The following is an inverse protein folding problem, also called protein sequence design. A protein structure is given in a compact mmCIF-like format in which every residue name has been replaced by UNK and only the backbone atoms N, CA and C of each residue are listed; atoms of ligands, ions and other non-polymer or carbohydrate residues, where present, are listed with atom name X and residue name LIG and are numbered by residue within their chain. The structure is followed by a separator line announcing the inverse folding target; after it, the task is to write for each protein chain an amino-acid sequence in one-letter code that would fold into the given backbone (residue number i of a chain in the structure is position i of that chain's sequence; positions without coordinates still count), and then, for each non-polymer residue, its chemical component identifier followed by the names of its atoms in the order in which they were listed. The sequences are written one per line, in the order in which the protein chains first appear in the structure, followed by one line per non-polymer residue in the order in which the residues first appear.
data_IF_147934304451
#
_entry.id   IF_147934304451
#
_cell.length_a   1.000
_cell.length_b   1.000
_cell.length_c   1.000
_cell.angle_alpha   90.00
_cell.angle_beta   90.00
_cell.angle_gamma   90.00
#
_symmetry.space_group_name_H-M   'P 1'
#
loop_
_entity.id
_entity.type
_entity.pdbx_description
1 polymer ?
#
# COMPACT_ATOMS: atom_id res chain seq x y z
N UNK A 1 13.58 -33.39 34.53
CA UNK A 1 13.03 -31.63 35.28
C UNK A 1 12.77 -30.70 34.15
N UNK A 2 13.62 -30.68 33.11
CA UNK A 2 14.01 -29.40 32.15
C UNK A 2 12.57 -29.20 31.61
N UNK A 3 11.83 -29.96 31.21
CA UNK A 3 10.89 -30.32 29.87
C UNK A 3 9.35 -29.71 30.71
N UNK A 4 9.63 -29.98 32.44
CA UNK A 4 8.45 -28.77 32.82
C UNK A 4 8.27 -27.99 33.29
N UNK A 5 9.75 -27.28 32.89
CA UNK A 5 10.00 -26.09 33.33
C UNK A 5 9.90 -24.88 32.28
N UNK A 6 10.18 -25.97 30.33
CA UNK A 6 9.65 -25.37 29.50
C UNK A 6 8.09 -25.33 29.08
N UNK A 7 7.64 -26.23 29.66
CA UNK A 7 6.16 -26.16 29.60
C UNK A 7 5.30 -25.17 30.15
N UNK A 8 5.88 -24.89 31.02
CA UNK A 8 5.56 -23.60 32.24
C UNK A 8 6.06 -22.43 31.69
N UNK A 9 7.18 -22.15 31.36
CA UNK A 9 7.14 -21.03 30.37
C UNK A 9 6.54 -20.58 29.22
N UNK A 10 6.47 -21.66 28.29
CA UNK A 10 5.37 -21.90 27.28
C UNK A 10 3.65 -21.16 27.57
N UNK A 11 3.57 -21.96 28.31
CA UNK A 11 2.22 -21.33 29.05
C UNK A 11 2.06 -19.93 30.26
N UNK A 12 2.70 -19.27 30.58
CA UNK A 12 3.05 -18.27 31.41
C UNK A 12 2.66 -17.66 29.79
N UNK A 13 4.11 -17.64 28.81
CA UNK A 13 3.98 -16.39 27.55
C UNK A 13 2.61 -16.43 26.96
N UNK A 14 1.90 -17.74 27.12
CA UNK A 14 0.71 -17.35 26.31
C UNK A 14 -0.30 -16.82 27.01
N UNK A 15 -0.41 -17.23 28.78
CA UNK A 15 -1.41 -16.66 29.42
C UNK A 15 -1.70 -15.59 29.58
N UNK A 16 -0.56 -14.39 29.86
CA UNK A 16 -0.03 -13.53 30.15
C UNK A 16 0.26 -12.26 28.92
N UNK A 17 0.11 -12.97 27.66
CA UNK A 17 0.44 -12.36 26.33
C UNK A 17 1.65 -11.27 26.30
N UNK A 18 3.05 -12.91 26.37
CA UNK A 18 4.05 -12.31 25.59
C UNK A 18 4.78 -11.36 26.81
N UNK A 19 4.67 -11.69 28.47
CA UNK A 19 5.21 -11.11 29.35
C UNK A 19 7.24 -10.95 28.99
N UNK A 20 7.28 -9.64 29.59
CA UNK A 20 8.55 -9.34 28.96
C UNK A 20 9.79 -9.87 29.71
N UNK A 21 9.51 -10.76 30.99
CA UNK A 21 10.79 -11.53 31.65
C UNK A 21 10.45 -13.17 30.78
N UNK A 22 9.42 -13.56 30.65
CA UNK A 22 9.22 -14.99 30.13
C UNK A 22 9.41 -14.98 28.63
N UNK A 23 9.27 -13.96 27.61
CA UNK A 23 9.85 -13.53 26.34
C UNK A 23 11.41 -13.89 26.51
N UNK A 24 12.16 -12.83 27.34
CA UNK A 24 13.63 -13.02 27.38
C UNK A 24 14.28 -14.37 27.62
N UNK A 25 13.25 -14.80 28.65
CA UNK A 25 14.12 -16.84 29.18
C UNK A 25 13.85 -17.77 28.15
N UNK A 26 12.43 -17.52 26.94
CA UNK A 26 12.79 -18.47 26.15
C UNK A 26 13.60 -18.08 25.20
N UNK A 27 13.81 -16.46 24.77
CA UNK A 27 14.89 -16.35 23.74
C UNK A 27 16.01 -16.78 23.82
N UNK A 28 16.69 -16.95 25.54
CA UNK A 28 17.70 -17.22 25.50
C UNK A 28 17.55 -19.14 25.89
N UNK A 29 17.12 -19.78 25.18
CA UNK A 29 16.93 -20.95 25.48
C UNK A 29 17.81 -21.46 24.18
N UNK A 30 18.54 -22.65 24.28
CA UNK A 30 19.20 -23.18 22.85
C UNK A 30 18.26 -23.33 22.19
N UNK A 31 18.94 -23.34 20.81
CA UNK A 31 17.48 -23.34 19.63
C UNK A 31 16.53 -24.41 19.46
N UNK A 32 17.29 -26.00 19.71
CA UNK A 32 16.62 -26.77 20.06
C UNK A 32 15.36 -26.75 20.95
N UNK A 33 15.53 -26.72 22.42
CA UNK A 33 14.23 -26.46 23.59
C UNK A 33 13.79 -25.27 23.02
N UNK A 34 14.14 -24.24 22.28
CA UNK A 34 13.22 -23.48 21.70
C UNK A 34 12.21 -23.85 20.85
N UNK A 35 12.09 -24.84 19.63
CA UNK A 35 11.56 -25.01 18.66
C UNK A 35 10.95 -26.26 19.39
N UNK A 36 11.04 -26.81 20.62
CA UNK A 36 10.80 -28.14 20.82
C UNK A 36 9.23 -27.09 21.73
N UNK A 37 9.95 -25.98 22.91
CA UNK A 37 8.60 -25.45 23.57
C UNK A 37 7.74 -25.20 22.77
N UNK A 38 7.79 -24.32 21.17
CA UNK A 38 7.08 -24.22 20.46
C UNK A 38 5.82 -25.39 19.70
N UNK A 39 6.67 -26.14 19.73
CA UNK A 39 6.01 -27.29 19.46
C UNK A 39 5.17 -28.13 20.31
N UNK A 40 5.75 -28.20 21.42
CA UNK A 40 4.44 -29.05 22.60
C UNK A 40 3.84 -27.83 22.99
N UNK A 41 4.07 -26.56 22.75
CA UNK A 41 3.03 -25.79 22.72
C UNK A 41 2.17 -25.83 21.89
N UNK A 42 2.31 -25.76 20.80
CA UNK A 42 0.97 -26.24 19.37
C UNK A 42 0.40 -27.41 19.85
N UNK A 43 1.26 -28.41 20.13
CA UNK A 43 0.74 -30.10 20.22
C UNK A 43 -0.26 -29.87 21.66
N UNK A 44 -0.14 -29.06 22.43
CA UNK A 44 -1.32 -28.78 23.67
C UNK A 44 -2.41 -28.26 23.31
N UNK A 45 -2.48 -27.18 22.14
CA UNK A 45 -3.11 -26.65 21.81
C UNK A 45 -4.29 -27.08 20.43
N UNK A 46 -3.87 -28.30 19.92
CA UNK A 46 -3.74 -28.80 18.42
C UNK A 46 -4.60 -30.46 18.92
N UNK A 47 -4.15 -30.92 20.14
CA UNK A 47 -4.50 -32.25 20.92
C UNK A 47 -3.32 -32.79 20.08
N UNK A 48 -3.06 -33.05 19.33
CA UNK A 48 -2.12 -33.91 18.64
C UNK A 48 -0.18 -33.06 18.51
N UNK A 49 0.10 -33.71 18.14
CA UNK A 49 1.69 -33.31 17.45
C UNK A 49 2.04 -33.24 16.70
N UNK A 50 2.40 -31.66 16.45
CA UNK A 50 1.93 -31.65 15.07
C UNK A 50 3.26 -32.23 13.80
N UNK A 51 2.59 -32.05 12.89
CA UNK A 51 3.70 -32.65 11.49
C UNK A 51 4.75 -31.46 11.51
N UNK A 52 5.72 -31.61 11.36
CA UNK A 52 6.57 -30.38 10.15
C UNK A 52 6.33 -29.58 9.77
N UNK A 53 5.68 -29.90 8.67
CA UNK A 53 4.63 -28.82 8.15
C UNK A 53 3.66 -27.87 8.89
N UNK A 54 3.20 -28.60 9.31
CA UNK A 54 1.90 -28.02 10.27
C UNK A 54 2.69 -26.91 11.01
N UNK A 55 3.77 -27.62 11.93
CA UNK A 55 4.49 -26.69 12.84
C UNK A 55 5.22 -25.33 11.70
N UNK A 56 5.60 -25.44 10.28
CA UNK A 56 6.40 -24.33 10.16
C UNK A 56 5.33 -23.71 9.42
N UNK A 57 3.66 -23.75 9.33
CA UNK A 57 2.66 -23.16 8.70
C UNK A 57 2.31 -22.00 10.09
N UNK A 58 2.06 -23.04 11.45
CA UNK A 58 2.08 -21.87 12.76
C UNK A 58 3.18 -21.08 13.05
N UNK A 59 4.47 -21.03 12.57
CA UNK A 59 5.47 -20.52 13.11
C UNK A 59 5.49 -19.33 11.88
N UNK A 60 4.68 -19.36 10.60
CA UNK A 60 5.06 -18.81 9.93
C UNK A 60 6.48 -18.82 8.89
N UNK A 61 6.98 -19.80 8.50
CA UNK A 61 8.00 -20.15 8.36
C UNK A 61 8.14 -21.01 6.66
N UNK A 62 8.97 -20.92 5.83
CA UNK A 62 9.02 -22.15 4.76
C UNK A 62 9.02 -23.35 5.40
N UNK A 63 8.28 -24.27 4.59
CA UNK A 63 8.72 -25.92 5.47
C UNK A 63 10.41 -25.80 4.79
N UNK A 64 11.09 -25.58 4.30
CA UNK A 64 12.09 -25.87 4.10
C UNK A 64 13.47 -24.96 5.46
N UNK A 65 12.48 -23.89 5.83
CA UNK A 65 13.44 -23.06 6.66
C UNK A 65 13.56 -24.10 7.98
N UNK A 66 12.06 -24.79 8.50
CA UNK A 66 11.72 -25.58 10.05
C UNK A 66 12.99 -27.09 10.02
N UNK A 67 12.99 -27.21 8.76
CA UNK A 67 14.28 -28.73 8.20
C UNK A 67 15.61 -28.17 8.70
N UNK A 68 15.68 -27.10 8.48
CA UNK A 68 17.33 -26.17 8.30
C UNK A 68 17.63 -25.51 10.12
N UNK A 69 16.29 -25.06 10.84
CA UNK A 69 16.54 -25.17 11.99
C UNK A 69 16.11 -26.61 12.96
N UNK A 70 15.92 -27.22 12.79
CA UNK A 70 15.94 -28.59 12.99
C UNK A 70 17.20 -29.55 12.86
N UNK A 71 17.78 -29.07 11.92
CA UNK A 71 18.99 -29.90 11.92
C UNK A 71 19.67 -29.56 13.49
N UNK A 72 20.71 -31.10 13.10
CA UNK A 72 21.80 -30.96 14.10
C UNK A 72 22.80 -29.72 13.81
N UNK A 73 23.90 -29.61 14.59
CA UNK A 73 24.51 -28.31 14.75
C UNK A 73 25.93 -28.22 13.65
N UNK A 74 26.08 -29.73 12.95
CA UNK A 74 26.76 -30.05 12.76
C UNK A 74 26.82 -30.33 11.04
N UNK A 75 25.13 -29.97 10.96
CA UNK A 75 24.21 -30.59 9.25
C UNK A 75 24.85 -29.37 8.53
N UNK A 76 25.63 -29.16 7.51
CA UNK A 76 25.44 -28.50 6.34
C UNK A 76 23.70 -27.57 6.24
N UNK A 77 23.05 -28.09 6.19
CA UNK A 77 22.19 -27.03 6.23
C UNK A 77 21.68 -26.28 7.73
N UNK A 78 22.22 -26.27 8.72
CA UNK A 78 21.80 -25.78 9.72
C UNK A 78 21.95 -24.06 9.74
N UNK A 79 20.81 -24.00 10.40
CA UNK A 79 20.20 -22.41 10.22
C UNK A 79 20.27 -21.88 12.17
N UNK A 80 21.19 -21.06 12.28
CA UNK A 80 21.15 -20.20 13.54
C UNK A 80 19.61 -19.19 13.51
N UNK A 81 18.71 -19.22 14.19
CA UNK A 81 17.61 -18.59 14.54
C UNK A 81 17.90 -17.46 14.73
N UNK A 82 17.84 -15.55 14.28
CA UNK A 82 17.77 -14.06 14.69
C UNK A 82 16.72 -13.99 16.02
N UNK A 83 17.35 -13.57 16.95
CA UNK A 83 16.03 -13.05 18.12
C UNK A 83 14.99 -12.46 17.80
N UNK A 84 15.10 -11.57 16.70
CA UNK A 84 13.77 -10.93 15.72
C UNK A 84 12.83 -12.60 15.14
N UNK A 85 13.45 -13.51 14.73
CA UNK A 85 12.75 -14.42 14.22
C UNK A 85 12.03 -15.61 15.46
N UNK A 86 12.60 -15.29 16.73
CA UNK A 86 12.47 -16.19 17.51
C UNK A 86 11.10 -15.16 18.12
N UNK A 87 11.25 -13.79 18.53
CA UNK A 87 10.32 -12.82 18.86
C UNK A 87 9.24 -13.49 17.77
N UNK A 88 9.18 -12.93 16.96
CA UNK A 88 8.19 -13.41 15.66
C UNK A 88 7.62 -14.84 15.55
N UNK A 89 8.19 -15.77 15.81
CA UNK A 89 8.03 -17.15 16.22
C UNK A 89 6.74 -17.14 17.26
N UNK A 90 6.96 -16.38 18.63
CA UNK A 90 6.51 -16.88 19.38
C UNK A 90 5.14 -16.17 19.27
N UNK A 91 5.04 -14.77 18.68
CA UNK A 91 3.77 -14.02 18.87
C UNK A 91 3.17 -14.57 17.68
N UNK A 92 3.27 -15.31 16.48
CA UNK A 92 2.62 -16.21 15.80
C UNK A 92 1.93 -17.38 16.27
N UNK A 93 2.69 -17.62 17.25
CA UNK A 93 1.73 -19.36 17.81
C UNK A 93 0.95 -18.50 18.33
N UNK A 94 0.73 -17.64 18.85
CA UNK A 94 0.35 -17.07 19.96
C UNK A 94 -0.92 -17.10 19.24
N UNK A 95 -0.93 -16.18 18.02
CA UNK A 95 -2.20 -15.29 17.05
C UNK A 95 -2.99 -16.49 16.15
N UNK A 96 -2.18 -17.52 16.31
CA UNK A 96 -2.98 -18.62 15.63
C UNK A 96 -4.89 -18.46 15.93
N UNK A 97 -5.33 -18.46 15.22
CA UNK A 97 -6.80 -18.45 15.39
C UNK A 97 -7.19 -19.46 15.81
N UNK A 98 -7.51 -19.93 17.21
CA UNK A 98 -7.86 -20.87 17.84
C UNK A 98 -9.30 -21.43 17.32
N UNK A 99 -9.00 -22.69 16.11
CA UNK A 99 -10.05 -23.33 15.71
C UNK A 99 -11.26 -23.96 16.35
N UNK A 100 -10.77 -24.22 17.80
CA UNK A 100 -12.00 -25.07 18.58
C UNK A 100 -11.84 -24.55 19.93
N UNK A 101 -11.95 -22.93 20.31
CA UNK A 101 -12.62 -22.89 21.37
C UNK A 101 -14.00 -21.58 21.17
N UNK A 102 -15.25 -22.40 21.09
CA UNK A 102 -16.26 -21.33 20.79
C UNK A 102 -15.99 -20.41 22.03
N UNK A 103 -15.49 -19.20 21.90
CA UNK A 103 -15.56 -18.19 23.17
C UNK A 103 -17.24 -17.99 23.40
N UNK A 104 -17.01 -17.77 24.84
CA UNK A 104 -18.43 -17.64 25.32
C UNK A 104 -18.84 -16.79 24.79
N UNK A 105 -18.69 -15.74 23.94
CA UNK A 105 -19.40 -14.73 22.84
C UNK A 105 -19.97 -15.15 21.82
N UNK A 106 -19.74 -17.04 21.14
CA UNK A 106 -20.69 -17.17 20.26
C UNK A 106 -21.87 -18.07 20.50
N UNK A 107 -22.11 -17.72 21.81
CA UNK A 107 -23.21 -18.48 22.29
C UNK A 107 -24.52 -17.34 22.44
N UNK A 108 -24.44 -16.07 21.49
CA UNK A 108 -25.28 -15.09 21.34
C UNK A 108 -25.37 -15.21 19.57
N UNK A 109 -25.71 -16.47 19.25
CA UNK A 109 -26.03 -16.52 17.88
C UNK A 109 -27.26 -15.56 17.66
N UNK A 110 -27.67 -14.48 18.44
CA UNK A 110 -28.96 -13.27 18.03
C UNK A 110 -28.00 -12.34 17.15
N UNK A 111 -28.37 -12.65 15.61
CA UNK A 111 -28.87 -11.70 14.76
C UNK A 111 -27.23 -10.86 14.51
N UNK A 112 -26.39 -10.78 13.75
CA UNK A 112 -25.30 -9.85 13.14
C UNK A 112 -25.78 -8.48 13.44
N UNK A 113 -25.93 -7.51 14.61
CA UNK A 113 -26.53 -6.54 14.56
C UNK A 113 -25.52 -5.94 13.21
N UNK A 114 -26.86 -4.95 12.65
CA UNK A 114 -26.10 -4.02 11.51
C UNK A 114 -25.17 -3.14 12.12
N UNK A 115 -24.22 -2.91 11.75
CA UNK A 115 -23.16 -1.63 11.87
C UNK A 115 -23.03 -1.08 10.59
N UNK A 116 -22.25 -0.33 10.36
CA UNK A 116 -22.49 0.89 9.80
C UNK A 116 -21.13 1.90 10.26
N UNK A 117 -20.10 2.42 9.12
CA UNK A 117 -19.00 3.22 9.67
C UNK A 117 -19.43 4.59 9.28
N UNK A 118 -19.10 5.49 10.65
CA UNK A 118 -19.13 6.79 10.96
C UNK A 118 -18.00 7.88 11.34
N UNK A 119 -17.51 8.23 10.09
CA UNK A 119 -15.99 9.23 10.69
C UNK A 119 -15.00 8.00 10.73
N UNK A 120 -15.04 6.79 10.23
CA UNK A 120 -13.85 5.76 10.03
C UNK A 120 -14.13 4.63 11.13
N UNK A 121 -14.94 5.13 12.43
CA UNK A 121 -15.32 4.63 13.05
C UNK A 121 -16.73 3.37 12.81
N UNK A 122 -16.83 2.15 13.52
CA UNK A 122 -18.16 1.23 13.06
C UNK A 122 -18.75 1.94 14.53
N UNK A 123 -20.38 1.98 13.67
CA UNK A 123 -21.54 2.48 15.15
C UNK A 123 -22.34 1.71 14.54
N UNK A 124 -23.24 1.48 15.80
CA UNK A 124 -24.64 1.22 15.17
C UNK A 124 -26.07 1.89 15.13
N UNK A 125 -26.99 1.85 14.42
CA UNK A 125 -27.84 2.77 14.11
C UNK A 125 -28.44 3.42 14.97
N UNK A 126 -28.21 2.99 16.49
CA UNK A 126 -28.79 3.26 17.41
C UNK A 126 -27.92 4.43 17.76
N UNK A 127 -26.65 4.65 17.43
CA UNK A 127 -25.41 5.63 18.01
C UNK A 127 -25.76 6.23 16.86
N UNK A 128 -25.65 6.35 15.88
CA UNK A 128 -25.34 6.95 14.60
C UNK A 128 -26.21 8.01 14.19
N UNK A 129 -27.91 7.41 14.64
CA UNK A 129 -28.76 7.97 14.53
C UNK A 129 -28.68 10.17 15.22
N UNK A 130 -28.17 9.97 16.79
CA UNK A 130 -27.83 11.40 17.47
C UNK A 130 -26.63 11.90 16.84
N UNK A 131 -25.70 11.07 15.88
CA UNK A 131 -24.72 12.10 15.67
C UNK A 131 -25.13 12.53 13.97
N UNK A 132 -26.09 11.73 13.53
CA UNK A 132 -26.01 12.03 12.44
C UNK A 132 -26.88 13.17 12.44
N UNK A 133 -27.99 13.46 13.71
CA UNK A 133 -28.90 14.55 13.62
C UNK A 133 -30.41 13.85 13.36
N UNK A 134 -30.56 13.15 12.94
CA UNK A 134 -31.68 12.24 12.69
C UNK A 134 -32.84 12.58 14.28
N UNK A 135 -33.95 12.80 14.12
CA UNK A 135 -35.05 12.21 14.97
C UNK A 135 -35.58 11.16 15.61
N UNK A 136 -35.31 10.10 15.38
CA UNK A 136 -35.45 8.49 15.46
C UNK A 136 -34.47 7.45 14.72
N UNK A 137 -34.07 6.94 15.23
CA UNK A 137 -33.53 5.09 15.12
C UNK A 137 -33.83 4.28 13.75
N UNK A 138 -35.53 5.12 13.79
CA UNK A 138 -36.03 4.71 12.44
C UNK A 138 -36.41 5.13 11.55
N UNK A 139 -36.50 6.65 11.60
CA UNK A 139 -35.90 8.14 10.67
C UNK A 139 -34.53 7.50 9.89
N UNK A 140 -33.54 7.14 10.54
CA UNK A 140 -32.06 6.75 9.71
C UNK A 140 -32.46 5.59 9.40
N UNK A 141 -32.80 4.30 9.91
CA UNK A 141 -33.27 3.16 9.32
C UNK A 141 -33.56 3.29 7.74
N UNK A 142 -34.94 4.08 8.13
CA UNK A 142 -35.46 3.96 6.55
C UNK A 142 -34.91 5.16 5.55
N UNK A 143 -33.98 5.74 5.63
CA UNK A 143 -33.19 6.18 5.37
C UNK A 143 -32.18 5.60 4.63
N UNK A 144 -31.42 4.59 5.39
CA UNK A 144 -30.70 4.14 5.15
C UNK A 144 -31.12 2.73 4.15
N UNK A 145 -32.49 2.02 4.34
CA UNK A 145 -33.21 1.45 3.31
C UNK A 145 -33.40 2.11 1.97
N UNK A 146 -33.87 3.32 2.09
CA UNK A 146 -34.12 4.08 0.71
C UNK A 146 -33.16 4.19 0.28
N UNK A 147 -31.53 4.99 0.27
CA UNK A 147 -30.54 4.84 -0.06
C UNK A 147 -29.58 3.60 -0.65
N UNK A 148 -30.43 2.43 -0.03
CA UNK A 148 -29.65 0.88 -0.38
C UNK A 148 -28.31 1.01 0.56
N UNK A 149 -28.42 1.61 1.51
CA UNK A 149 -26.80 0.97 2.67
C UNK A 149 -27.02 0.17 3.20
N UNK A 150 -26.26 -0.76 3.20
CA UNK A 150 -26.26 -2.22 3.66
C UNK A 150 -25.39 -2.03 4.95
N UNK A 151 -25.23 -3.38 5.92
CA UNK A 151 -24.54 -3.40 7.11
C UNK A 151 -22.96 -3.33 6.59
N UNK A 152 -21.85 -2.60 7.21
CA UNK A 152 -20.56 -1.79 6.60
C UNK A 152 -20.05 -0.83 5.56
N UNK A 153 -21.44 0.10 5.52
CA UNK A 153 -20.90 1.12 4.09
C UNK A 153 -20.76 2.41 5.91
N UNK A 154 -20.06 3.33 4.74
CA UNK A 154 -19.75 4.32 5.66
C UNK A 154 -21.47 5.02 5.00
N UNK A 155 -21.37 6.14 6.17
CA UNK A 155 -23.14 7.03 6.16
C UNK A 155 -22.48 8.32 6.78
N UNK A 156 -21.60 8.25 6.72
CA UNK A 156 -20.79 10.02 7.22
C UNK A 156 -21.41 11.05 6.31
N UNK A 157 -21.46 10.69 5.43
CA UNK A 157 -22.23 11.83 4.46
C UNK A 157 -24.48 11.98 4.42
N UNK A 158 -24.56 11.10 5.50
CA UNK A 158 -26.45 11.26 5.79
C UNK A 158 -26.40 12.48 6.91
N UNK A 159 -26.07 13.82 6.69
CA UNK A 159 -26.60 14.58 7.65
C UNK A 159 -28.64 14.53 7.87
N UNK A 160 -28.94 14.34 9.52
CA UNK A 160 -30.46 14.63 10.06
C UNK A 160 -30.83 15.93 9.43
N UNK A 161 -31.99 16.68 8.40
CA UNK A 161 -32.37 17.40 8.25
C UNK A 161 -33.21 18.10 9.48
N UNK A 162 -32.16 18.84 10.68
CA UNK A 162 -32.61 20.04 11.59
C UNK A 162 -33.66 20.78 10.85
N UNK A 163 -34.76 21.00 10.90
CA UNK A 163 -35.56 21.89 10.29
C UNK A 163 -35.61 22.83 11.14
N UNK A 164 -35.02 24.04 10.54
CA UNK A 164 -34.78 25.24 10.64
C UNK A 164 -33.31 25.44 10.90
N UNK A 165 -32.93 25.10 10.45
CA UNK A 165 -31.02 26.19 9.73
C UNK A 165 -30.26 26.06 8.90
N UNK A 166 -30.94 26.20 7.87
CA UNK A 166 -30.34 26.68 6.46
C UNK A 166 -29.27 26.45 6.35
N UNK A 167 -28.36 25.18 6.28
CA UNK A 167 -27.48 25.20 5.20
C UNK A 167 -27.71 23.62 4.53
N UNK A 168 -28.16 22.96 3.75
CA UNK A 168 -28.59 21.66 3.01
C UNK A 168 -28.44 22.19 1.36
N UNK A 169 -27.86 20.90 0.87
CA UNK A 169 -27.74 20.82 -0.12
C UNK A 169 -28.76 20.12 -1.01
N UNK A 170 -29.83 21.23 -1.31
CA UNK A 170 -31.00 20.80 -1.66
C UNK A 170 -31.22 19.46 -1.94
N UNK A 171 -31.55 18.87 -1.92
CA UNK A 171 -32.04 17.42 -2.23
C UNK A 171 -32.92 17.24 -3.80
N UNK A 172 -32.64 16.70 -4.87
CA UNK A 172 -33.71 17.51 -5.91
C UNK A 172 -34.94 17.29 -5.91
N UNK A 173 -35.91 17.92 -6.35
CA UNK A 173 -37.40 17.24 -6.04
C UNK A 173 -37.72 16.64 -6.38
N UNK A 174 -39.05 15.87 -6.06
CA UNK A 174 -39.33 14.62 -6.40
C UNK A 174 -39.24 14.71 -8.03
N UNK A 175 -38.92 14.02 -8.78
CA UNK A 175 -39.07 13.59 -9.98
C UNK A 175 -40.21 11.91 -10.49
N UNK A 176 -41.21 12.09 -10.35
CA UNK A 176 -42.31 11.09 -10.52
C UNK A 176 -41.70 10.05 -12.09
N UNK A 177 -40.78 9.26 -11.56
CA UNK A 177 -40.08 7.91 -12.08
C UNK A 177 -38.91 7.95 -11.54
N UNK A 178 -38.76 6.37 -10.93
CA UNK A 178 -37.42 6.40 -10.14
C UNK A 178 -36.25 6.85 -11.36
N UNK A 179 -35.46 7.69 -11.22
CA UNK A 179 -34.24 8.20 -11.62
C UNK A 179 -33.04 7.32 -10.96
N UNK A 180 -32.02 6.75 -11.65
CA UNK A 180 -31.19 6.04 -11.36
C UNK A 180 -30.09 7.07 -10.52
N UNK A 181 -29.40 7.14 -9.53
CA UNK A 181 -28.58 7.62 -9.05
C UNK A 181 -27.07 7.09 -9.04
N UNK A 182 -26.44 8.38 -9.17
CA UNK A 182 -24.46 7.97 -8.89
C UNK A 182 -24.25 8.79 -7.64
N UNK A 183 -22.66 8.18 -7.28
CA UNK A 183 -22.00 9.22 -6.48
C UNK A 183 -20.79 9.54 -7.49
N UNK A 184 -19.97 10.67 -7.34
CA UNK A 184 -19.42 11.53 -8.15
C UNK A 184 -18.87 12.41 -7.55
N UNK A 185 -17.36 11.89 -7.32
CA UNK A 185 -16.64 12.65 -6.50
C UNK A 185 -17.21 13.25 -4.68
N UNK A 186 -18.06 12.15 -4.54
CA UNK A 186 -18.44 12.24 -3.17
C UNK A 186 -20.26 12.73 -3.12
N UNK A 187 -20.44 13.58 -4.05
CA UNK A 187 -21.84 13.80 -4.49
C UNK A 187 -22.47 12.95 -4.98
N UNK A 188 -23.73 12.96 -4.61
CA UNK A 188 -25.16 12.23 -4.64
C UNK A 188 -25.60 12.73 -6.19
N UNK A 189 -25.43 12.56 -7.40
CA UNK A 189 -25.98 12.94 -8.46
C UNK A 189 -26.97 12.23 -8.98
N UNK A 190 -28.41 12.63 -9.98
CA UNK A 190 -28.67 11.99 -10.68
C UNK A 190 -28.35 11.15 -12.23
N UNK A 191 -28.78 10.67 -12.98
CA UNK A 191 -27.92 9.71 -14.10
C UNK A 191 -27.91 11.22 -14.97
N UNK A 192 -28.79 12.09 -14.98
CA UNK A 192 -28.82 12.96 -16.08
C UNK A 192 -27.71 13.58 -15.89
N UNK A 193 -27.65 14.25 -14.95
CA UNK A 193 -26.68 15.24 -14.07
C UNK A 193 -25.06 14.74 -13.95
N UNK A 194 -25.32 12.79 -13.67
CA UNK A 194 -23.68 12.29 -14.22
C UNK A 194 -23.20 12.42 -15.52
N UNK A 195 -24.64 12.18 -16.51
CA UNK A 195 -24.18 12.42 -18.09
C UNK A 195 -23.27 13.57 -18.31
N UNK A 196 -24.03 14.55 -17.38
CA UNK A 196 -23.75 16.22 -17.79
C UNK A 196 -22.54 16.46 -17.58
N UNK A 197 -22.07 16.19 -16.11
CA UNK A 197 -20.54 16.08 -15.51
C UNK A 197 -19.18 15.10 -15.93
N UNK A 198 -19.88 14.09 -16.79
CA UNK A 198 -18.73 13.34 -17.26
C UNK A 198 -19.02 13.79 -18.53
N UNK A 199 -19.27 15.01 -19.39
CA UNK A 199 -19.20 15.14 -20.73
C UNK A 199 -19.97 13.99 -21.69
N UNK A 200 -20.65 13.01 -21.19
CA UNK A 200 -21.48 12.02 -22.06
C UNK A 200 -22.08 12.81 -23.20
N UNK A 201 -22.20 12.79 -24.57
CA UNK A 201 -22.89 12.93 -25.84
C UNK A 201 -24.43 12.96 -25.45
N UNK A 202 -24.90 11.85 -24.97
CA UNK A 202 -25.99 11.51 -24.68
C UNK A 202 -26.08 10.67 -23.66
N UNK A 203 -27.46 10.44 -23.07
CA UNK A 203 -27.50 9.55 -21.59
C UNK A 203 -27.45 8.26 -22.32
N UNK A 204 -27.68 7.69 -23.51
CA UNK A 204 -27.59 6.22 -24.01
C UNK A 204 -25.92 6.28 -24.02
N UNK A 205 -24.99 6.84 -24.10
CA UNK A 205 -24.16 6.41 -24.79
C UNK A 205 -23.17 6.42 -22.70
N UNK A 206 -23.57 6.97 -21.62
CA UNK A 206 -23.67 7.09 -20.24
C UNK A 206 -24.03 6.02 -19.99
N UNK A 207 -25.08 5.42 -20.07
CA UNK A 207 -25.44 3.97 -19.84
C UNK A 207 -24.79 2.99 -20.27
N UNK A 208 -24.27 2.58 -21.67
CA UNK A 208 -23.44 1.82 -22.44
C UNK A 208 -21.86 2.02 -21.54
N UNK A 209 -21.84 3.07 -21.49
CA UNK A 209 -20.72 3.12 -20.90
C UNK A 209 -20.75 2.42 -18.94
N UNK A 210 -21.87 2.61 -18.19
CA UNK A 210 -21.85 2.19 -16.87
C UNK A 210 -22.15 0.47 -17.35
N UNK A 211 -22.63 -0.29 -18.29
CA UNK A 211 -22.94 -1.18 -18.33
C UNK A 211 -21.86 -2.08 -18.79
N UNK A 212 -20.86 -1.69 -19.71
CA UNK A 212 -19.60 -1.98 -19.90
C UNK A 212 -19.35 -2.16 -18.53
N UNK A 213 -18.66 -1.29 -17.69
CA UNK A 213 -18.52 -1.27 -16.17
C UNK A 213 -18.95 -2.01 -14.91
N UNK A 214 -20.46 -2.22 -15.28
CA UNK A 214 -21.16 -3.56 -14.67
C UNK A 214 -21.46 -2.44 -13.65
N UNK A 215 -21.45 -0.90 -13.56
CA UNK A 215 -22.45 0.27 -12.49
C UNK A 215 -23.76 0.17 -12.74
N UNK A 216 -24.36 0.38 -11.41
CA UNK A 216 -25.34 0.05 -11.35
C UNK A 216 -25.35 1.94 -10.26
N UNK A 217 -27.49 1.86 -10.45
CA UNK A 217 -27.71 3.11 -9.63
C UNK A 217 -27.07 2.91 -8.31
N UNK A 218 -26.54 3.98 -7.49
CA UNK A 218 -25.69 3.61 -6.23
C UNK A 218 -24.70 3.68 -6.39
N UNK A 219 -23.98 3.24 -7.49
CA UNK A 219 -22.42 2.85 -7.48
C UNK A 219 -21.62 4.65 -7.59
N UNK A 220 -20.13 4.11 -7.13
CA UNK A 220 -19.40 5.44 -7.42
C UNK A 220 -18.94 5.34 -9.18
N UNK A 221 -18.87 6.35 -9.77
CA UNK A 221 -18.77 6.62 -10.97
C UNK A 221 -17.62 7.57 -11.26
N UNK A 222 -16.94 7.99 -10.16
CA UNK A 222 -15.84 8.86 -10.17
C UNK A 222 -14.93 8.51 -11.02
N UNK A 223 -14.60 7.26 -11.18
CA UNK A 223 -13.70 6.80 -12.27
C UNK A 223 -13.87 6.04 -13.74
N UNK A 224 -14.95 7.05 -14.04
CA UNK A 224 -15.90 6.42 -15.52
C UNK A 224 -15.66 7.61 -15.98
N UNK A 225 -14.72 7.63 -16.94
CA UNK A 225 -14.23 8.60 -18.19
C UNK A 225 -14.65 8.75 -19.52
N UNK A 226 -15.34 9.63 -20.04
CA UNK A 226 -15.86 9.36 -21.42
C UNK A 226 -14.42 9.44 -22.68
N UNK A 227 -14.48 7.91 -22.69
CA UNK A 227 -13.33 7.76 -23.46
C UNK A 227 -13.41 8.02 -25.19
N UNK A 228 -14.89 9.07 -25.58
CA UNK A 228 -15.35 9.32 -26.65
C UNK A 228 -14.72 10.55 -26.96
N UNK A 229 -14.24 11.05 -26.00
CA UNK A 229 -13.56 12.52 -26.30
C UNK A 229 -12.47 12.42 -26.72
N UNK A 230 -12.66 12.63 -28.39
CA UNK A 230 -11.41 13.20 -29.35
C UNK A 230 -11.20 14.33 -28.27
N UNK A 231 -10.06 14.76 -27.78
CA UNK A 231 -9.59 15.63 -27.24
C UNK A 231 -8.41 16.05 -28.60
N UNK A 232 -9.07 17.52 -28.95
CA UNK A 232 -8.03 17.84 -30.32
C UNK A 232 -7.00 18.79 -29.69
N UNK A 233 -5.67 17.93 -29.60
CA UNK A 233 -4.59 18.57 -28.56
C UNK A 233 -4.52 20.10 -28.83
N UNK A 234 -4.72 20.64 -28.40
CA UNK A 234 -4.33 22.65 -28.11
C UNK A 234 -2.92 22.72 -28.45
N UNK A 235 -2.49 23.23 -29.65
CA UNK A 235 -1.03 23.00 -29.88
C UNK A 235 -0.28 24.04 -28.56
N UNK A 236 0.89 23.71 -28.12
CA UNK A 236 2.03 23.71 -29.02
C UNK A 236 3.08 22.82 -28.38
N UNK A 237 3.78 22.37 -29.09
CA UNK A 237 5.51 21.85 -28.84
C UNK A 237 5.88 20.00 -28.40
N UNK A 238 5.94 19.29 -29.85
CA UNK A 238 6.02 17.87 -29.17
C UNK A 238 7.32 17.49 -28.80
N UNK A 239 7.04 17.33 -27.07
CA UNK A 239 8.90 16.68 -26.47
C UNK A 239 8.20 15.08 -26.80
N UNK A 240 9.20 14.71 -27.45
CA UNK A 240 9.40 13.01 -27.39
C UNK A 240 8.37 12.11 -27.54
N UNK A 241 7.71 11.83 -28.78
CA UNK A 241 6.77 10.64 -29.26
C UNK A 241 7.58 9.23 -28.37
N UNK A 242 6.90 9.01 -27.91
CA UNK A 242 7.07 7.40 -27.68
C UNK A 242 8.48 6.43 -27.42
N UNK A 243 9.08 7.51 -27.39
CA UNK A 243 10.54 7.28 -27.77
C UNK A 243 11.72 7.40 -26.67
N UNK A 244 12.99 6.19 -26.75
CA UNK A 244 13.91 6.34 -25.96
C UNK A 244 14.81 7.15 -25.66
N UNK A 245 15.33 7.82 -24.57
CA UNK A 245 16.03 9.10 -24.38
C UNK A 245 17.02 9.20 -24.95
N UNK A 246 17.77 10.12 -25.96
CA UNK A 246 19.23 10.11 -26.40
C UNK A 246 20.26 10.95 -25.64
N UNK A 247 19.80 11.91 -24.57
CA UNK A 247 20.53 12.99 -24.19
C UNK A 247 20.04 13.28 -22.50
N UNK A 248 20.85 13.60 -22.11
CA UNK A 248 20.76 14.12 -20.65
C UNK A 248 20.12 15.25 -20.61
N UNK A 249 20.09 16.08 -21.45
CA UNK A 249 18.88 17.83 -21.61
C UNK A 249 17.65 16.84 -22.16
N UNK A 250 17.60 16.28 -22.67
CA UNK A 250 16.58 15.27 -23.32
C UNK A 250 15.59 14.89 -21.77
N UNK A 251 16.16 14.21 -20.95
CA UNK A 251 16.21 13.51 -19.73
C UNK A 251 15.55 14.90 -18.81
N UNK A 252 16.58 15.85 -19.04
CA UNK A 252 15.73 17.15 -17.75
C UNK A 252 14.82 17.64 -18.88
N UNK A 253 14.59 18.15 -19.78
CA UNK A 253 13.40 18.63 -20.39
C UNK A 253 12.14 17.94 -20.24
N UNK A 254 12.10 16.45 -20.15
CA UNK A 254 11.00 15.77 -19.77
C UNK A 254 10.73 15.93 -18.58
N UNK A 255 11.48 16.08 -17.36
CA UNK A 255 11.10 16.01 -15.88
C UNK A 255 10.87 17.50 -15.46
N UNK A 256 10.72 19.11 -16.36
CA UNK A 256 10.58 19.97 -16.28
C UNK A 256 9.37 20.68 -16.36
N UNK A 257 8.10 19.60 -16.23
CA UNK A 257 6.87 19.39 -15.87
C UNK A 257 6.16 19.32 -14.85
N UNK A 258 4.92 19.97 -14.39
CA UNK A 258 4.31 19.83 -13.26
C UNK A 258 4.04 18.59 -13.47
N UNK A 259 3.71 17.33 -14.65
CA UNK A 259 2.87 16.21 -14.87
C UNK A 259 3.89 15.52 -15.36
N UNK A 260 4.64 14.51 -15.21
CA UNK A 260 5.14 14.05 -16.36
C UNK A 260 4.42 12.94 -17.43
N UNK A 261 5.06 12.68 -18.67
CA UNK A 261 4.21 11.99 -19.47
C UNK A 261 4.43 10.28 -19.63
N UNK A 262 3.75 9.63 -19.24
CA UNK A 262 4.30 8.04 -19.49
C UNK A 262 4.37 7.84 -21.12
N UNK A 263 5.44 7.27 -21.38
CA UNK A 263 6.47 7.00 -22.88
C UNK A 263 5.86 5.72 -23.83
N UNK A 264 5.40 5.18 -22.27
CA UNK A 264 4.26 3.54 -22.85
C UNK A 264 2.92 3.87 -23.83
N UNK A 265 2.21 5.15 -23.04
CA UNK A 265 0.68 5.59 -23.11
C UNK A 265 0.41 7.32 -23.45
N UNK A 266 1.55 8.07 -23.04
CA UNK A 266 1.53 9.33 -23.70
C UNK A 266 0.10 10.09 -22.51
N UNK A 267 -0.15 9.50 -20.97
CA UNK A 267 -0.75 10.46 -20.70
C UNK A 267 0.04 11.14 -19.65
N UNK A 268 -0.20 11.77 -18.87
CA UNK A 268 0.34 12.89 -17.88
C UNK A 268 0.06 12.66 -16.53
N UNK A 269 0.91 12.15 -15.74
CA UNK A 269 1.15 11.99 -14.19
C UNK A 269 1.55 12.94 -13.45
N UNK A 270 1.10 13.10 -12.18
CA UNK A 270 1.95 14.11 -11.25
C UNK A 270 3.10 13.01 -10.41
N UNK A 271 2.78 11.57 -10.34
CA UNK A 271 3.78 10.45 -9.60
C UNK A 271 3.51 9.43 -10.93
N UNK A 272 4.65 9.06 -11.52
CA UNK A 272 4.09 8.17 -12.95
C UNK A 272 4.83 6.53 -12.37
N UNK A 273 5.52 6.37 -10.96
CA UNK A 273 5.94 4.71 -10.67
C UNK A 273 4.62 3.99 -10.59
N UNK A 274 3.20 4.88 -9.95
CA UNK A 274 2.02 3.89 -9.59
C UNK A 274 1.24 3.87 -10.99
N UNK A 275 1.33 4.42 -11.58
CA UNK A 275 0.96 4.43 -12.74
C UNK A 275 1.64 3.28 -13.70
N UNK A 276 2.77 3.60 -13.83
CA UNK A 276 3.62 2.04 -14.94
C UNK A 276 3.63 0.59 -14.39
N UNK A 277 3.43 0.82 -12.74
CA UNK A 277 3.38 -0.57 -11.89
C UNK A 277 1.69 -1.09 -12.77
N UNK A 278 0.88 -0.17 -12.18
CA UNK A 278 -0.60 -1.15 -12.32
C UNK A 278 -1.38 -1.10 -14.05
N UNK A 279 -0.77 -0.02 -14.83
CA UNK A 279 -0.75 -0.10 -16.33
C UNK A 279 -0.32 -0.72 -17.24
N UNK A 280 1.49 -0.89 -17.00
CA UNK A 280 2.12 -1.46 -17.55
C UNK A 280 2.73 -2.62 -16.93
N UNK A 281 2.54 -3.06 -15.78
CA UNK A 281 3.21 -4.02 -14.88
C UNK A 281 4.48 -3.79 -14.99
N UNK A 282 5.64 -2.82 -15.49
CA UNK A 282 6.84 -2.72 -15.30
C UNK A 282 7.30 -2.10 -13.62
N UNK A 283 7.96 -2.20 -12.89
CA UNK A 283 8.65 -1.80 -11.92
C UNK A 283 9.69 -0.46 -13.01
N UNK A 284 9.80 0.60 -11.69
CA UNK A 284 10.35 1.90 -11.74
C UNK A 284 12.35 1.77 -12.49
N UNK A 285 12.17 0.84 -12.32
CA UNK A 285 13.89 0.42 -12.57
C UNK A 285 13.96 -0.32 -14.09
N UNK A 286 12.85 -0.93 -14.33
CA UNK A 286 12.55 -1.75 -15.96
C UNK A 286 12.37 -0.42 -16.40
N UNK A 287 11.25 0.33 -16.32
CA UNK A 287 10.69 1.57 -17.10
C UNK A 287 11.72 2.38 -17.56
N UNK A 288 12.94 2.61 -16.86
CA UNK A 288 13.91 3.84 -16.49
C UNK A 288 14.96 2.80 -17.66
N UNK A 289 15.47 1.50 -17.79
CA UNK A 289 16.25 0.81 -18.63
C UNK A 289 15.66 0.55 -20.00
N UNK A 290 14.09 0.46 -19.76
CA UNK A 290 13.58 0.62 -21.48
C UNK A 290 14.05 1.88 -22.05
N UNK A 291 13.61 3.16 -21.41
CA UNK A 291 13.50 4.73 -21.84
C UNK A 291 14.62 5.04 -21.56
N UNK A 292 15.73 4.47 -21.79
CA UNK A 292 16.94 5.13 -20.83
C UNK A 292 17.20 6.27 -20.07
N UNK A 293 16.31 6.34 -19.24
CA UNK A 293 16.33 7.67 -18.06
C UNK A 293 16.98 6.85 -16.60
N UNK A 294 18.06 7.80 -16.36
CA UNK A 294 19.10 7.76 -15.62
C UNK A 294 17.91 7.65 -13.98
N UNK A 295 18.61 6.50 -13.11
CA UNK A 295 18.73 6.60 -11.64
C UNK A 295 18.72 7.80 -11.19
N UNK A 296 19.46 8.66 -11.58
CA UNK A 296 19.22 10.22 -10.72
C UNK A 296 18.26 10.97 -11.44
N UNK A 297 17.09 10.53 -12.31
CA UNK A 297 16.03 11.39 -12.96
C UNK A 297 14.84 10.90 -11.96
N UNK A 298 14.13 11.81 -11.01
CA UNK A 298 12.98 11.33 -10.44
C UNK A 298 11.66 11.28 -11.68
N UNK A 299 10.84 10.07 -11.05
CA UNK A 299 9.95 9.31 -12.05
C UNK A 299 8.38 10.55 -11.73
N UNK A 300 9.00 12.02 -11.02
CA UNK A 300 7.64 12.35 -10.48
C UNK A 300 7.83 14.03 -10.74
N UNK A 301 6.80 14.39 -11.22
CA UNK A 301 6.29 16.17 -12.23
C UNK A 301 7.31 17.21 -10.59
N UNK A 302 7.55 18.46 -10.76
CA UNK A 302 8.06 19.30 -10.19
C UNK A 302 7.27 20.07 -8.84
N UNK A 303 6.32 19.96 -9.52
CA UNK A 303 4.97 20.31 -8.44
C UNK A 303 5.30 19.12 -6.92
N UNK A 304 5.12 17.87 -7.52
CA UNK A 304 4.85 17.10 -6.37
C UNK A 304 6.00 16.53 -6.03
N UNK A 305 7.62 16.98 -6.25
CA UNK A 305 8.55 16.96 -5.24
C UNK A 305 8.96 18.07 -4.97
N UNK A 306 8.17 19.23 -5.34
CA UNK A 306 8.39 20.48 -4.06
C UNK A 306 7.21 20.37 -3.15
N UNK A 307 6.00 19.92 -3.16
CA UNK A 307 5.35 19.53 -2.12
C UNK A 307 5.96 18.18 -1.16
N UNK A 308 6.61 17.36 -1.61
CA UNK A 308 7.09 16.06 -0.77
C UNK A 308 8.22 16.60 -0.11
N UNK A 309 9.13 17.61 -0.91
CA UNK A 309 10.13 17.99 0.06
C UNK A 309 9.32 18.79 1.09
N UNK A 310 8.93 19.72 1.09
CA UNK A 310 8.04 20.77 1.74
C UNK A 310 7.71 20.07 3.31
N UNK A 311 6.79 18.42 3.21
CA UNK A 311 6.13 17.42 3.76
C UNK A 311 7.35 17.32 4.62
N UNK A 312 8.68 17.05 4.12
CA UNK A 312 9.87 15.99 4.44
C UNK A 312 10.18 16.81 5.58
N UNK A 313 10.92 18.53 4.96
CA UNK A 313 11.48 19.27 5.88
C UNK A 313 10.31 19.72 6.89
N UNK A 314 9.06 19.63 6.96
CA UNK A 314 8.12 19.93 8.31
C UNK A 314 8.37 18.20 9.51
N UNK A 315 8.46 17.12 8.92
CA UNK A 315 8.94 15.72 9.82
C UNK A 315 10.18 16.48 10.72
N UNK A 316 11.04 16.37 9.81
CA UNK A 316 12.51 16.90 10.57
C UNK A 316 12.08 18.12 11.33
N UNK A 317 11.54 19.25 11.30
CA UNK A 317 10.99 20.31 12.07
C UNK A 317 10.44 19.74 13.32
N UNK A 318 9.63 19.39 12.94
CA UNK A 318 8.63 18.96 14.37
C UNK A 318 9.58 17.57 15.25
N UNK A 319 10.47 17.38 14.50
CA UNK A 319 11.62 15.82 15.87
C UNK A 319 10.77 14.61 15.32
N UNK A 320 9.93 13.92 14.08
CA UNK A 320 9.17 13.13 13.89
C UNK A 320 9.96 12.16 13.28
N UNK A 321 10.79 12.98 12.23
CA UNK A 321 11.85 12.09 11.44
C UNK A 321 13.49 12.36 11.98
N UNK A 322 14.10 11.35 12.56
CA UNK A 322 15.70 11.18 12.87
C UNK A 322 16.17 11.12 11.56
N UNK A 323 16.98 11.56 11.22
CA UNK A 323 17.65 11.46 10.29
C UNK A 323 19.47 10.35 10.76
N UNK A 324 19.33 9.95 11.81
CA UNK A 324 20.19 9.47 12.49
C UNK A 324 21.18 7.98 11.57
N UNK A 325 20.09 7.40 11.22
CA UNK A 325 20.18 6.35 10.64
C UNK A 325 20.67 6.28 9.16
N UNK A 326 20.56 7.62 8.39
CA UNK A 326 21.23 7.62 7.56
C UNK A 326 22.68 7.83 6.84
N UNK A 327 23.97 7.48 8.24
CA UNK A 327 25.21 7.29 8.20
C UNK A 327 25.60 5.95 7.95
N UNK A 328 24.61 4.87 8.37
CA UNK A 328 24.74 3.60 7.91
C UNK A 328 24.16 3.40 6.30
N UNK A 329 22.87 4.15 6.04
CA UNK A 329 22.70 4.06 4.49
C UNK A 329 23.76 4.64 3.46
N UNK A 330 24.42 5.47 4.18
CA UNK A 330 25.72 6.25 3.19
C UNK A 330 26.97 5.51 2.96
N UNK A 331 27.04 4.28 4.01
CA UNK A 331 28.44 3.30 4.21
C UNK A 331 27.87 2.47 3.29
N UNK A 332 26.90 1.75 3.12
CA UNK A 332 26.09 0.83 2.72
C UNK A 332 26.13 1.37 1.16
N UNK A 333 25.62 2.60 0.84
CA UNK A 333 25.77 3.22 -0.74
C UNK A 333 27.11 3.50 -1.40
N UNK A 334 28.36 3.75 -0.29
CA UNK A 334 29.47 3.51 -0.86
C UNK A 334 29.74 2.29 -1.41
N UNK A 335 29.25 0.79 -0.57
CA UNK A 335 29.92 -0.20 -1.05
C UNK A 335 28.77 -0.62 -2.21
N UNK A 336 27.65 -0.17 -2.42
CA UNK A 336 27.05 -0.93 -3.33
C UNK A 336 26.92 -0.83 -4.54
N UNK A 337 28.30 -0.50 -4.95
CA UNK A 337 28.42 0.03 -6.32
C UNK A 337 27.70 1.01 -7.09
N UNK A 338 28.03 1.83 -8.15
CA UNK A 338 27.48 2.64 -9.07
C UNK A 338 26.48 1.92 -9.44
N UNK A 339 25.65 2.06 -10.27
CA UNK A 339 24.49 1.28 -11.23
C UNK A 339 25.19 1.85 -12.26
N UNK A 340 24.62 0.35 -13.67
CA UNK A 340 24.85 0.45 -15.08
C UNK A 340 24.85 1.69 -15.41
N UNK A 341 25.83 2.99 -16.06
CA UNK A 341 25.42 3.95 -17.01
C UNK A 341 24.94 4.21 -17.90
N UNK A 342 24.06 4.79 -18.64
CA UNK A 342 23.55 5.14 -19.92
C UNK A 342 23.95 5.01 -20.88
N UNK A 343 23.70 4.96 -22.45
CA UNK A 343 24.31 4.57 -23.08
C UNK A 343 24.72 6.43 -24.04
N UNK A 344 24.05 7.03 -23.60
CA UNK A 344 24.93 8.67 -23.46
C UNK A 344 26.11 9.21 -22.82
N UNK A 345 25.83 8.72 -21.66
CA UNK A 345 26.67 9.15 -20.27
C UNK A 345 28.12 8.31 -20.70
N UNK A 346 28.25 7.52 -21.23
CA UNK A 346 29.26 6.14 -21.23
C UNK A 346 29.86 7.20 -22.51
N UNK A 347 28.84 7.40 -23.71
CA UNK A 347 29.23 7.96 -24.96
C UNK A 347 29.84 9.38 -24.54
N UNK A 348 29.78 10.07 -23.51
CA UNK A 348 30.00 11.54 -23.16
C UNK A 348 31.30 11.17 -21.96
N UNK A 349 31.41 10.11 -21.34
CA UNK A 349 33.07 9.81 -20.79
C UNK A 349 34.00 9.70 -21.72
N UNK A 350 33.33 9.01 -22.81
CA UNK A 350 34.60 8.30 -23.77
C UNK A 350 34.74 9.76 -24.47
N UNK A 351 34.12 10.42 -24.31
CA UNK A 351 34.35 11.54 -25.57
C UNK A 351 35.35 12.81 -24.29
N UNK A 352 34.87 12.70 -23.25
CA UNK A 352 35.97 13.33 -21.67
C UNK A 352 37.09 12.92 -21.71
N UNK A 353 37.35 11.35 -21.74
CA UNK A 353 38.52 10.69 -21.69
C UNK A 353 39.46 10.77 -23.02
N UNK A 354 39.20 10.91 -23.97
CA UNK A 354 39.55 11.07 -25.07
C UNK A 354 40.20 13.13 -25.01
N UNK A 355 39.72 13.51 -24.81
CA UNK A 355 39.97 15.27 -24.92
C UNK A 355 41.24 15.09 -23.60
N UNK A 356 40.69 14.61 -22.14
CA UNK A 356 41.90 14.34 -21.61
C UNK A 356 42.88 13.69 -21.95
N UNK A 357 42.90 12.77 -22.61
CA UNK A 357 44.13 12.55 -23.17
C UNK A 357 45.22 12.58 -24.06
N UNK A 358 44.24 13.61 -25.04
CA UNK A 358 44.82 14.46 -25.69
C UNK A 358 45.34 15.86 -25.36
N UNK A 359 44.72 16.16 -24.06
CA UNK A 359 45.11 17.34 -23.27
C UNK A 359 46.66 17.29 -22.77
N UNK A 360 47.34 15.76 -22.85
CA UNK A 360 48.38 15.09 -21.64
C UNK A 360 48.30 15.36 -20.21
N UNK A 361 46.56 15.97 -19.43
CA UNK A 361 46.46 15.84 -18.38
C UNK A 361 45.92 14.24 -17.85
N UNK A 362 46.34 13.55 -18.70
CA UNK A 362 46.04 12.59 -17.77
C UNK A 362 47.30 11.76 -17.54
N UNK A 363 47.07 11.79 -16.06
CA UNK A 363 48.00 11.76 -14.87
C UNK A 363 49.30 10.67 -15.40
N UNK A 364 50.18 11.61 -15.71
CA UNK A 364 51.79 10.72 -16.47
C UNK A 364 52.35 10.80 -14.67
N UNK A 365 51.93 9.47 -14.36
CA UNK A 365 52.39 8.91 -12.93
C UNK A 365 54.31 8.76 -13.76
N UNK A 366 54.76 9.41 -13.79
CA UNK A 366 56.12 9.25 -13.37
C UNK A 366 56.73 8.63 -12.85
N UNK A 367 57.33 6.96 -13.54
CA UNK A 367 57.74 6.30 -12.60
C UNK A 367 59.20 6.62 -11.95
N UNK A 368 59.59 7.34 -11.25
CA UNK A 368 60.81 7.28 -10.77
C UNK A 368 61.52 6.32 -10.90
N UNK A 369 62.04 6.04 -11.51
CA UNK A 369 63.31 4.97 -11.53
C UNK A 369 64.09 4.44 -10.49
N UNK A 370 64.48 3.65 -9.67
CA UNK A 370 64.79 3.26 -8.43
C UNK A 370 66.33 3.99 -8.39
#
# INVERSE_FOLDING_TARGET
MQDKKIDALFAAIVRDRMPPGAVTTAIALGQRDFIDMLANGVAKYHKSKPSKAALAKALGVSQGAIYSYTAAQNAKDYRKLSTDTRIAMIWRVMTIPTANKPSAKAKRAGKRRNFYILNGEETTVDQAYKILGYSSPESLAATLHRYGFRSGHDITILQGNRRGLGLVPVAPKKPGRRTAFYILNGDIIDSDEAAKRLEYKNKSAFREALARHGLKSGSDISLLQNRNKRVKPAGNSPLVGAGRIKSRAEAEQYIDHEKIECLECGKRFAFLPIHINRAHGLSADEYRDRHNIPATIPLAGTAYRAAQRAKIERLKADGRLTCEHLADATEAARSAGRGSKRDYDRKHQAEMMKTVNDTGKAYRKTKSKP
#
